data_IF_838777414099
#
_entry.id   IF_838777414099
#
_cell.length_a   1.000
_cell.length_b   1.000
_cell.length_c   1.000
_cell.angle_alpha   90.00
_cell.angle_beta   90.00
_cell.angle_gamma   90.00
#
_symmetry.space_group_name_H-M   'P 1'
#
loop_
_entity.id
_entity.type
_entity.pdbx_description
1 polymer ?
#
# COMPACT_ATOMS: atom_id res chain seq x y z
N UNK A 1 -16.43 -17.44 16.04
CA UNK A 1 -16.00 -17.31 14.54
C UNK A 1 -14.50 -17.44 14.33
N UNK A 2 -14.27 -19.19 13.91
CA UNK A 2 -12.76 -19.44 13.57
C UNK A 2 -12.18 -18.75 12.64
N UNK A 3 -10.79 -18.60 12.33
CA UNK A 3 -9.58 -17.69 12.02
C UNK A 3 -9.60 -18.55 10.21
N UNK A 4 -9.87 -20.19 10.50
CA UNK A 4 -10.18 -20.82 9.28
C UNK A 4 -11.50 -19.90 8.60
N UNK A 5 -12.14 -20.19 9.11
CA UNK A 5 -13.45 -19.31 8.88
C UNK A 5 -13.41 -18.25 7.86
N UNK A 6 -12.62 -17.00 8.48
CA UNK A 6 -12.23 -16.00 7.77
C UNK A 6 -11.46 -16.11 7.15
N UNK A 7 -10.02 -17.19 6.97
CA UNK A 7 -9.25 -17.24 6.13
C UNK A 7 -9.88 -17.46 4.67
N UNK A 8 -10.94 -18.56 4.90
CA UNK A 8 -11.51 -19.21 3.73
C UNK A 8 -12.58 -17.80 2.82
N UNK A 9 -13.01 -16.54 3.40
CA UNK A 9 -13.96 -15.89 3.00
C UNK A 9 -12.50 -15.30 2.16
N UNK A 10 -11.64 -14.98 2.00
CA UNK A 10 -10.22 -14.22 1.40
C UNK A 10 -9.81 -15.26 -0.47
N UNK A 11 -10.69 -16.37 -0.04
CA UNK A 11 -10.00 -17.36 -1.12
C UNK A 11 -9.06 -18.00 -1.33
N UNK A 12 -8.22 -17.93 0.33
CA UNK A 12 -7.30 -18.53 0.80
C UNK A 12 -7.53 -19.86 1.33
N UNK A 13 -6.96 -21.34 0.47
CA UNK A 13 -7.23 -22.63 0.93
C UNK A 13 -6.13 -22.48 2.43
N UNK A 14 -7.23 -23.36 3.09
CA UNK A 14 -6.67 -24.09 4.21
C UNK A 14 -4.76 -24.75 4.11
N UNK A 15 -4.99 -25.34 2.88
CA UNK A 15 -3.67 -26.08 2.36
C UNK A 15 -2.37 -24.81 2.31
N UNK A 16 -3.00 -23.92 1.50
CA UNK A 16 -2.00 -22.87 1.01
C UNK A 16 -1.59 -21.87 2.05
N UNK A 17 -2.27 -21.94 3.00
CA UNK A 17 -2.13 -20.99 4.42
C UNK A 17 -1.16 -22.04 5.01
N UNK A 18 -1.26 -23.94 5.44
CA UNK A 18 -0.25 -24.56 5.81
C UNK A 18 1.04 -24.46 5.02
N UNK A 19 0.86 -24.64 4.04
CA UNK A 19 1.61 -24.60 3.22
C UNK A 19 3.53 -23.19 3.04
N UNK A 20 2.45 -22.26 3.47
CA UNK A 20 2.92 -20.91 3.76
C UNK A 20 3.52 -20.44 4.88
N UNK A 21 3.25 -21.59 6.02
CA UNK A 21 3.52 -21.00 7.57
C UNK A 21 4.91 -22.48 7.59
N UNK A 22 5.17 -23.26 7.03
CA UNK A 22 5.94 -24.39 7.01
C UNK A 22 7.15 -23.55 6.08
N UNK A 23 6.91 -23.22 4.89
CA UNK A 23 7.72 -22.35 4.45
C UNK A 23 8.66 -21.14 5.01
N UNK A 24 8.15 -20.86 5.98
CA UNK A 24 8.62 -19.26 6.77
C UNK A 24 8.51 -19.64 7.62
N UNK A 25 9.08 -20.81 8.64
CA UNK A 25 8.63 -21.41 9.70
C UNK A 25 8.17 -20.40 11.07
N UNK A 26 7.07 -20.20 10.58
CA UNK A 26 6.25 -18.63 11.20
C UNK A 26 4.97 -20.06 12.26
N UNK A 27 5.87 -19.64 13.55
CA UNK A 27 4.58 -20.22 14.86
C UNK A 27 3.47 -19.78 14.49
N UNK A 28 2.20 -20.58 14.34
CA UNK A 28 0.58 -20.40 14.37
C UNK A 28 0.12 -19.98 15.66
N UNK A 29 1.11 -19.43 16.40
CA UNK A 29 0.78 -18.82 18.06
C UNK A 29 -0.22 -17.31 17.60
N UNK A 30 -0.99 -17.51 18.94
CA UNK A 30 -1.82 -16.41 18.87
C UNK A 30 -1.41 -15.11 18.66
N UNK A 31 -0.28 -14.85 18.82
CA UNK A 31 0.16 -13.54 18.72
C UNK A 31 0.71 -13.65 17.27
N UNK A 32 1.26 -14.04 16.79
CA UNK A 32 1.16 -14.00 15.50
C UNK A 32 0.31 -14.12 14.35
N UNK A 33 -0.48 -14.70 14.87
CA UNK A 33 -1.94 -14.63 14.18
C UNK A 33 -2.69 -13.48 14.11
N UNK A 34 -2.88 -12.94 15.42
CA UNK A 34 -2.87 -11.12 15.76
C UNK A 34 -2.18 -10.19 14.89
N UNK A 35 -1.27 -9.89 15.02
CA UNK A 35 -0.04 -9.27 13.95
C UNK A 35 -0.35 -9.54 12.80
N UNK A 36 -0.22 -10.65 12.34
CA UNK A 36 -0.59 -10.71 10.67
C UNK A 36 -2.38 -10.10 10.53
N UNK A 37 -3.31 -10.64 11.24
CA UNK A 37 -4.22 -9.96 10.88
C UNK A 37 -4.83 -8.31 11.17
N UNK A 38 -3.57 -7.69 12.08
CA UNK A 38 -2.93 -6.41 12.30
C UNK A 38 -2.80 -5.80 11.05
N UNK A 39 -1.63 -6.08 10.77
CA UNK A 39 -0.74 -5.66 9.65
C UNK A 39 -1.50 -6.03 7.79
N UNK A 40 -2.59 -7.02 7.45
CA UNK A 40 -3.69 -6.92 6.94
C UNK A 40 -4.63 -6.16 6.70
N UNK A 41 -5.44 -6.22 7.79
CA UNK A 41 -6.75 -5.12 7.86
C UNK A 41 -6.36 -3.88 8.29
N UNK A 42 -5.57 -3.33 9.10
CA UNK A 42 -5.75 -2.22 9.62
C UNK A 42 -5.20 -1.26 8.62
N UNK A 43 -3.81 -1.34 7.48
CA UNK A 43 -3.89 -0.36 6.62
C UNK A 43 -4.92 -0.44 5.68
N UNK A 44 -5.78 -1.39 5.54
CA UNK A 44 -6.99 -1.54 4.28
C UNK A 44 -7.91 -0.76 5.48
N UNK A 45 -8.06 -1.06 6.06
CA UNK A 45 -9.44 -0.09 7.28
C UNK A 45 -8.90 1.48 6.38
N UNK A 46 -7.70 1.94 6.94
CA UNK A 46 -7.02 3.17 7.16
C UNK A 46 -7.76 3.87 5.49
N UNK A 47 -6.88 3.00 4.79
CA UNK A 47 -7.24 3.25 2.87
C UNK A 47 -8.60 3.37 2.94
N UNK A 48 -9.97 2.42 3.25
CA UNK A 48 -11.14 2.50 2.88
C UNK A 48 -11.65 3.13 3.59
N UNK A 49 -11.26 3.97 4.48
CA UNK A 49 -11.98 5.31 5.04
C UNK A 49 -11.49 6.66 4.72
N UNK A 50 -10.33 6.66 4.10
CA UNK A 50 -10.04 7.88 3.37
C UNK A 50 -10.57 8.03 1.56
N UNK A 51 -11.05 7.03 0.98
CA UNK A 51 -11.46 7.14 0.02
C UNK A 51 -13.20 7.29 0.21
N UNK A 52 -13.46 6.14 1.81
CA UNK A 52 -15.12 7.15 1.79
C UNK A 52 -15.53 8.40 2.43
N UNK A 53 -14.35 8.79 2.78
CA UNK A 53 -14.67 10.20 2.73
C UNK A 53 -14.04 11.11 1.61
N UNK A 54 -14.17 10.35 0.41
CA UNK A 54 -13.34 11.45 -0.77
C UNK A 54 -12.08 11.96 -1.16
N UNK A 55 -11.50 11.68 0.37
CA UNK A 55 -10.06 11.46 0.35
C UNK A 55 -8.99 10.89 -0.24
N UNK A 56 -8.22 11.49 -1.32
CA UNK A 56 -7.14 10.56 -2.15
C UNK A 56 -6.19 9.77 -1.11
N UNK A 57 -6.31 8.42 -1.60
CA UNK A 57 -4.81 7.63 -1.25
C UNK A 57 -3.72 8.00 -1.80
N UNK A 58 -2.79 8.35 -0.53
CA UNK A 58 -1.47 9.06 -0.95
C UNK A 58 -0.27 8.36 0.02
N UNK A 59 0.78 8.35 -1.06
CA UNK A 59 2.15 7.92 -0.15
C UNK A 59 3.18 8.62 -0.20
N UNK A 60 3.98 9.56 1.12
CA UNK A 60 4.86 10.22 0.82
C UNK A 60 6.02 9.90 1.28
N UNK A 61 7.01 10.20 0.40
CA UNK A 61 8.48 9.59 0.16
C UNK A 61 8.93 10.63 -0.20
N UNK A 62 10.57 10.50 0.88
CA UNK A 62 11.56 11.35 0.74
C UNK A 62 13.05 11.11 0.32
N UNK A 63 13.68 11.53 -0.77
CA UNK A 63 14.85 11.17 -1.43
C UNK A 63 16.00 11.90 -1.07
N UNK A 64 16.73 11.51 -0.81
CA UNK A 64 18.14 12.34 -1.38
C UNK A 64 19.01 12.15 -2.62
N UNK A 65 19.40 13.75 -2.90
CA UNK A 65 20.12 13.54 -4.25
C UNK A 65 21.11 14.33 -3.58
N UNK A 66 22.59 14.19 -4.70
CA UNK A 66 24.14 14.84 -4.74
C UNK A 66 23.49 15.60 -6.00
N UNK A 67 22.97 15.70 -6.78
CA UNK A 67 22.93 16.16 -8.06
C UNK A 67 21.76 16.53 -8.31
N UNK A 68 21.02 17.79 -8.39
CA UNK A 68 19.46 18.50 -9.12
C UNK A 68 19.35 17.65 -10.54
N UNK A 69 19.83 17.53 -11.27
CA UNK A 69 19.70 16.91 -12.82
C UNK A 69 18.95 15.64 -12.14
N UNK A 70 19.33 14.89 -10.86
CA UNK A 70 18.75 13.37 -10.96
C UNK A 70 17.45 13.67 -10.45
N UNK A 71 16.95 14.65 -9.52
CA UNK A 71 15.85 14.67 -9.30
C UNK A 71 14.29 14.54 -10.60
N UNK A 72 15.14 15.16 -11.30
CA UNK A 72 14.40 15.52 -13.15
C UNK A 72 14.33 14.16 -13.56
N UNK A 73 15.45 13.47 -14.07
CA UNK A 73 15.49 11.85 -14.28
C UNK A 73 14.54 10.78 -13.64
N UNK A 74 14.45 10.49 -12.17
CA UNK A 74 13.99 10.33 -11.38
C UNK A 74 12.16 10.79 -11.56
N UNK A 75 12.08 11.80 -11.61
CA UNK A 75 10.58 12.28 -12.22
C UNK A 75 9.85 11.96 -13.74
N UNK A 76 11.14 12.15 -14.59
CA UNK A 76 10.82 11.27 -15.94
C UNK A 76 10.68 9.82 -15.59
N UNK A 77 11.27 9.03 -15.05
CA UNK A 77 11.26 7.64 -14.67
C UNK A 77 9.84 7.36 -13.89
N UNK A 78 8.95 8.07 -13.17
CA UNK A 78 8.16 7.76 -12.83
C UNK A 78 6.77 7.86 -13.76
N UNK A 79 6.64 8.91 -14.93
CA UNK A 79 6.16 9.17 -15.61
C UNK A 79 6.26 7.61 -16.56
N UNK A 80 7.02 7.52 -17.26
CA UNK A 80 7.68 6.15 -18.01
C UNK A 80 6.65 5.13 -17.46
N UNK A 81 7.10 5.02 -16.12
CA UNK A 81 6.45 3.60 -15.13
C UNK A 81 4.94 3.99 -15.41
N UNK A 82 4.63 5.00 -15.52
CA UNK A 82 2.98 5.49 -15.07
C UNK A 82 2.61 5.17 -13.79
N UNK A 83 3.99 5.81 -12.73
CA UNK A 83 3.54 6.03 -10.97
C UNK A 83 3.07 7.39 -11.23
N UNK A 84 1.88 7.71 -10.52
CA UNK A 84 1.51 9.22 -10.59
C UNK A 84 1.83 9.54 -9.48
N UNK A 85 3.29 9.93 -9.26
CA UNK A 85 4.01 10.24 -8.16
C UNK A 85 3.74 11.96 -8.54
N UNK A 86 3.92 13.60 -7.12
CA UNK A 86 4.35 14.67 -7.45
C UNK A 86 5.15 15.33 -6.56
N UNK A 87 6.26 15.77 -6.98
CA UNK A 87 6.95 16.84 -6.35
C UNK A 87 6.18 17.41 -5.51
N UNK A 88 6.42 17.50 -4.06
CA UNK A 88 5.76 18.31 -2.92
C UNK A 88 7.05 19.64 -2.42
N UNK A 89 8.02 18.77 -2.31
CA UNK A 89 9.10 19.98 -1.60
C UNK A 89 10.72 20.06 -2.65
N UNK A 90 11.32 20.58 -2.55
CA UNK A 90 12.62 20.39 -2.86
C UNK A 90 13.61 21.22 -2.39
N UNK A 91 14.72 21.27 -1.84
CA UNK A 91 15.33 21.98 -0.86
C UNK A 91 17.10 21.61 -0.72
N UNK A 92 17.60 22.50 -0.90
CA UNK A 92 19.28 21.85 -0.55
C UNK A 92 19.71 22.13 0.82
N UNK A 93 20.37 20.88 1.23
CA UNK A 93 20.77 20.98 2.90
C UNK A 93 22.06 20.49 2.93
N UNK A 94 23.05 21.27 3.10
CA UNK A 94 24.11 20.93 2.86
C UNK A 94 24.77 20.62 1.39
N UNK A 95 25.42 19.50 0.97
CA UNK A 95 25.64 19.12 -0.13
C UNK A 95 24.59 18.27 -0.61
N UNK A 96 23.75 17.65 0.06
CA UNK A 96 22.32 16.79 -1.12
C UNK A 96 20.86 18.32 -0.93
N UNK A 97 20.54 17.76 -1.84
CA UNK A 97 19.07 18.15 -2.13
C UNK A 97 17.92 16.99 -1.25
N UNK A 98 17.35 17.14 -0.31
CA UNK A 98 16.31 16.80 -0.47
C UNK A 98 14.75 16.74 -0.62
N UNK A 99 14.23 16.01 -1.12
CA UNK A 99 13.52 16.26 -1.81
C UNK A 99 12.08 15.13 -1.21
N UNK A 100 11.00 15.27 -1.70
CA UNK A 100 9.94 15.05 -1.05
C UNK A 100 8.62 14.95 -1.76
N UNK A 101 8.46 13.55 -2.32
CA UNK A 101 7.42 13.13 -3.38
C UNK A 101 6.32 13.02 -2.52
N UNK A 102 4.89 12.97 -3.37
CA UNK A 102 3.71 12.41 -3.31
C UNK A 102 3.24 11.27 -4.21
N UNK A 103 2.95 10.19 -4.15
CA UNK A 103 2.77 8.98 -4.89
C UNK A 103 0.75 8.80 -4.64
N UNK A 104 -0.01 9.36 -5.76
CA UNK A 104 -1.45 8.78 -5.64
C UNK A 104 -1.90 7.20 -5.85
N UNK A 105 -1.89 7.02 -5.03
CA UNK A 105 -2.67 5.16 -5.40
C UNK A 105 -4.28 5.57 -6.30
N UNK A 106 -4.27 5.95 -6.86
CA UNK A 106 -5.66 6.16 -7.91
C UNK A 106 -6.26 5.09 -8.32
N UNK A 107 -5.45 3.47 -8.75
CA UNK A 107 -6.49 2.39 -8.66
C UNK A 107 -7.08 2.10 -7.47
N UNK A 108 -6.27 1.73 -6.44
CA UNK A 108 -6.61 1.80 -5.05
C UNK A 108 -8.25 2.19 -4.56
N UNK A 109 -7.47 4.03 -4.76
CA UNK A 109 -9.04 4.84 -4.36
C UNK A 109 -10.41 4.31 -5.52
N UNK A 110 -9.90 3.86 -6.83
CA UNK A 110 -11.39 4.20 -7.70
C UNK A 110 -11.94 3.04 -7.26
N UNK A 111 -10.69 2.04 -6.69
CA UNK A 111 -11.90 0.36 -6.51
C UNK A 111 -12.74 0.67 -5.42
N UNK A 112 -12.02 1.39 -4.43
CA UNK A 112 -12.44 1.47 -3.47
C UNK A 112 -13.59 2.24 -3.07
N UNK A 113 -13.77 3.09 -4.10
CA UNK A 113 -14.64 3.93 -4.15
C UNK A 113 -16.29 3.42 -5.05
N UNK A 114 -16.03 2.93 -6.08
CA UNK A 114 -16.97 1.91 -6.78
C UNK A 114 -17.66 1.16 -5.70
N UNK A 115 -16.71 0.29 -5.03
CA UNK A 115 -17.32 -0.54 -4.40
C UNK A 115 -18.31 0.26 -3.16
N UNK A 116 -17.79 0.70 -2.46
CA UNK A 116 -18.35 1.79 -1.47
C UNK A 116 -19.51 2.30 -1.94
N UNK A 117 -19.84 2.87 -3.02
CA UNK A 117 -20.61 3.29 -3.68
C UNK A 117 -22.13 2.71 -4.47
N UNK A 118 -21.25 0.93 -3.87
CA UNK A 118 -22.35 0.25 -3.71
C UNK A 118 -22.30 -0.83 -5.46
N UNK A 119 -21.07 -0.45 -6.02
CA UNK A 119 -20.74 -0.77 -7.64
C UNK A 119 -20.62 -2.97 -7.11
N UNK A 120 -21.55 -3.84 -7.41
CA UNK A 120 -21.62 -4.97 -8.05
C UNK A 120 -20.19 -5.02 -8.88
N UNK A 121 -19.44 -5.99 -8.58
CA UNK A 121 -18.46 -7.01 -9.42
C UNK A 121 -18.78 -8.58 -9.09
N UNK A 122 -18.17 -9.03 -10.80
CA UNK A 122 -18.37 -10.66 -10.64
C UNK A 122 -16.74 -10.91 -10.09
N UNK A 123 -16.37 -11.55 -9.11
CA UNK A 123 -15.36 -12.44 -8.43
C UNK A 123 -14.72 -13.69 -9.50
#
# INVERSE_FOLDING_TARGET
MGILETVSKVNISEALWNEALEEHNAPPDKTFLKEAGESLLYPLYESVKKAANGEMITEEFKVRFNKEANIKKLFEHFHKCKVDANLVSQKKVGRHWHVEFVRRCFPSYEVIQKHWSGHSHFD
#
